data_IF_094689620095
#
_entry.id   IF_094689620095
#
_cell.length_a   1.000
_cell.length_b   1.000
_cell.length_c   1.000
_cell.angle_alpha   90.00
_cell.angle_beta   90.00
_cell.angle_gamma   90.00
#
_symmetry.space_group_name_H-M   'P 1'
#
loop_
_entity.id
_entity.type
_entity.pdbx_description
1 polymer ?
#
# COMPACT_ATOMS: atom_id res chain seq x y z
N UNK A 1 -6.03 14.57 -28.43
CA UNK A 1 -5.78 14.29 -27.31
C UNK A 1 -7.06 15.31 -26.54
N UNK A 2 -8.09 14.78 -25.39
CA UNK A 2 -9.36 15.74 -25.39
C UNK A 2 -9.25 16.05 -24.05
N UNK A 3 -10.13 17.21 -23.64
CA UNK A 3 -10.12 17.92 -22.41
C UNK A 3 -9.36 17.15 -21.29
N UNK A 4 -8.57 17.79 -20.30
CA UNK A 4 -8.10 17.36 -19.24
C UNK A 4 -9.30 17.30 -18.16
N UNK A 5 -9.02 15.75 -17.84
CA UNK A 5 -9.85 15.57 -16.49
C UNK A 5 -10.09 16.10 -15.24
N UNK A 6 -10.66 17.17 -15.46
CA UNK A 6 -10.83 17.75 -13.99
C UNK A 6 -10.83 16.99 -13.16
N UNK A 7 -9.75 17.10 -11.95
CA UNK A 7 -9.97 16.57 -10.74
C UNK A 7 -11.25 17.11 -10.02
N UNK A 8 -12.44 16.19 -9.34
CA UNK A 8 -13.42 16.64 -9.36
C UNK A 8 -13.58 15.86 -7.23
N UNK A 9 -13.59 17.22 -6.59
CA UNK A 9 -13.15 16.27 -4.99
C UNK A 9 -14.74 17.11 -4.57
N UNK A 10 -15.91 16.30 -3.93
CA UNK A 10 -17.25 16.56 -4.23
C UNK A 10 -17.41 15.63 -2.27
N UNK A 11 -17.88 16.78 -1.44
CA UNK A 11 -18.55 16.71 -0.05
C UNK A 11 -20.07 16.98 -0.06
N UNK A 12 -20.85 15.44 0.32
CA UNK A 12 -22.09 15.77 0.34
C UNK A 12 -22.80 16.92 0.99
N UNK A 13 -21.98 17.37 2.18
CA UNK A 13 -22.45 18.39 2.79
C UNK A 13 -22.26 20.03 2.35
N UNK A 14 -21.04 20.31 1.80
CA UNK A 14 -20.21 21.16 1.39
C UNK A 14 -19.96 21.78 0.19
N UNK A 15 -20.50 20.56 -1.03
CA UNK A 15 -19.76 20.84 -2.57
C UNK A 15 -18.71 20.75 -2.74
N UNK A 16 -18.47 21.10 -3.94
CA UNK A 16 -16.89 20.94 -4.63
C UNK A 16 -15.86 21.40 -3.39
N UNK A 17 -14.60 20.78 -3.23
CA UNK A 17 -13.42 21.00 -2.35
C UNK A 17 -12.05 20.92 -3.59
N UNK A 18 -11.40 21.59 -2.73
CA UNK A 18 -10.00 21.30 -3.15
C UNK A 18 -9.45 20.06 -2.28
N UNK A 19 -8.43 19.73 -2.60
CA UNK A 19 -7.66 18.36 -2.03
C UNK A 19 -6.82 19.07 -0.77
N UNK A 20 -6.58 20.44 -0.44
CA UNK A 20 -5.85 21.17 0.67
C UNK A 20 -7.26 20.80 1.75
N UNK A 21 -8.46 20.54 1.19
CA UNK A 21 -10.13 21.04 1.88
C UNK A 21 -10.41 19.91 2.75
N UNK A 22 -9.35 18.42 2.03
CA UNK A 22 -9.86 17.09 2.97
C UNK A 22 -8.96 16.53 3.61
N UNK A 23 -9.14 15.22 4.57
CA UNK A 23 -8.23 14.94 5.54
C UNK A 23 -8.07 13.83 4.85
N UNK A 24 -7.11 12.89 4.35
CA UNK A 24 -6.53 11.75 3.67
C UNK A 24 -6.74 10.48 4.05
N UNK A 25 -6.26 11.08 5.62
CA UNK A 25 -5.68 9.44 6.49
C UNK A 25 -7.26 9.36 7.90
N UNK A 26 -7.81 8.10 7.86
CA UNK A 26 -8.06 8.16 8.93
C UNK A 26 -8.02 7.11 10.25
N UNK A 27 -6.90 7.75 10.89
CA UNK A 27 -6.76 6.70 12.12
C UNK A 27 -7.39 5.82 13.03
N UNK A 28 -8.65 6.42 13.03
CA UNK A 28 -9.89 6.02 14.12
C UNK A 28 -10.24 4.64 13.49
N UNK A 29 -10.18 3.99 12.18
CA UNK A 29 -9.98 2.39 11.64
C UNK A 29 -9.04 1.79 11.57
N UNK A 30 -7.82 2.67 11.92
CA UNK A 30 -6.20 1.87 12.10
C UNK A 30 -6.54 0.71 13.14
N UNK A 31 -6.11 -0.89 12.85
CA UNK A 31 -5.90 -1.89 13.75
C UNK A 31 -4.78 -2.12 14.40
N UNK A 32 -3.65 -1.88 13.17
CA UNK A 32 -2.40 -2.13 13.80
C UNK A 32 -1.86 -0.67 14.09
N UNK A 33 -0.48 -1.18 14.93
CA UNK A 33 0.11 0.18 15.38
C UNK A 33 1.40 0.98 14.97
N UNK A 34 1.72 0.50 13.30
CA UNK A 34 2.68 0.85 12.38
C UNK A 34 1.76 1.60 11.99
N UNK A 35 2.93 2.66 11.51
CA UNK A 35 2.57 4.32 11.35
C UNK A 35 2.23 4.60 10.35
N UNK A 36 1.81 3.76 9.06
CA UNK A 36 0.66 3.74 7.93
C UNK A 36 -0.70 4.02 8.70
N UNK A 37 -1.90 4.56 7.57
CA UNK A 37 -2.81 4.76 8.38
C UNK A 37 -3.60 4.27 6.72
N UNK A 38 -4.85 3.92 7.14
CA UNK A 38 -5.79 3.66 5.99
C UNK A 38 -6.20 5.33 5.60
N UNK A 39 -6.32 5.34 4.11
CA UNK A 39 -6.78 5.89 2.90
C UNK A 39 -8.62 6.22 2.93
N UNK A 40 -9.15 7.52 3.84
CA UNK A 40 -10.18 7.44 4.05
C UNK A 40 -10.51 8.77 3.63
N UNK A 41 -10.89 9.42 2.55
CA UNK A 41 -10.90 10.63 2.54
C UNK A 41 -12.21 11.37 3.28
N UNK A 42 -12.01 12.56 4.40
CA UNK A 42 -13.17 13.16 4.44
C UNK A 42 -13.18 14.73 4.48
N UNK A 43 -14.00 15.56 4.59
CA UNK A 43 -14.12 16.75 4.42
C UNK A 43 -13.56 17.43 5.66
N UNK A 44 -12.73 18.51 5.96
CA UNK A 44 -12.20 19.09 7.04
C UNK A 44 -13.38 20.07 7.43
N UNK A 45 -14.38 20.49 6.80
CA UNK A 45 -15.39 21.35 7.62
C UNK A 45 -16.59 20.48 8.56
N UNK A 46 -16.91 19.30 7.74
CA UNK A 46 -18.13 18.70 8.67
C UNK A 46 -17.78 17.06 8.47
N UNK A 47 -16.64 16.62 8.34
CA UNK A 47 -16.06 15.09 8.31
C UNK A 47 -17.06 14.19 7.60
N UNK A 48 -17.95 14.57 6.94
CA UNK A 48 -18.33 13.41 5.59
C UNK A 48 -17.01 13.16 5.37
N UNK A 49 -17.16 11.47 4.43
CA UNK A 49 -16.55 11.31 3.70
C UNK A 49 -16.42 11.95 1.85
N UNK A 50 -15.87 12.10 1.40
CA UNK A 50 -16.00 12.74 0.20
C UNK A 50 -15.93 11.76 -1.05
N UNK A 51 -16.72 11.57 -2.47
CA UNK A 51 -16.25 11.63 -3.15
C UNK A 51 -15.14 12.58 -4.17
N UNK A 52 -14.47 11.92 -4.75
CA UNK A 52 -13.18 11.59 -5.22
C UNK A 52 -13.00 11.14 -6.90
N UNK A 53 -13.12 12.24 -7.94
CA UNK A 53 -13.35 11.68 -9.48
C UNK A 53 -11.61 11.95 -10.01
N UNK A 54 -11.31 11.19 -9.61
CA UNK A 54 -9.69 11.35 -10.46
C UNK A 54 -8.53 9.88 -10.35
N UNK A 55 -8.37 9.81 -12.03
CA UNK A 55 -7.60 8.79 -12.13
C UNK A 55 -6.14 8.93 -12.73
N UNK A 56 -5.43 8.41 -11.64
CA UNK A 56 -3.65 8.24 -11.72
C UNK A 56 -3.66 8.33 -12.79
N UNK A 57 -2.55 9.16 -13.94
CA UNK A 57 -2.09 9.00 -15.15
C UNK A 57 -0.73 8.92 -15.40
N UNK A 58 -0.29 9.35 -14.26
CA UNK A 58 1.27 9.26 -14.73
C UNK A 58 1.99 9.27 -12.93
N UNK A 59 3.10 8.56 -12.81
CA UNK A 59 4.30 8.72 -11.85
C UNK A 59 5.01 6.97 -11.57
N UNK A 60 5.83 6.79 -10.64
CA UNK A 60 6.27 5.99 -10.17
C UNK A 60 5.60 5.00 -8.71
N UNK A 61 5.59 3.61 -9.18
CA UNK A 61 5.31 3.08 -7.77
C UNK A 61 6.09 2.17 -7.45
N UNK A 62 6.80 2.22 -6.48
CA UNK A 62 7.36 0.91 -5.85
C UNK A 62 6.59 -0.16 -4.82
N UNK A 63 6.37 -1.59 -5.75
CA UNK A 63 5.44 -2.54 -4.79
C UNK A 63 6.33 -3.53 -4.16
N UNK A 64 6.15 -3.29 -2.63
CA UNK A 64 6.46 -4.27 -1.43
C UNK A 64 6.11 -5.32 -1.53
N UNK A 65 6.69 -6.90 -2.06
CA UNK A 65 5.59 -7.48 -1.33
C UNK A 65 6.74 -8.39 -0.54
N UNK A 66 6.26 -9.49 0.29
CA UNK A 66 6.89 -10.43 0.78
C UNK A 66 5.99 -11.22 2.13
N UNK A 67 6.22 -12.06 2.65
CA UNK A 67 5.42 -12.29 3.97
C UNK A 67 5.29 -11.58 5.12
N UNK A 68 5.02 -11.79 6.07
CA UNK A 68 4.72 -11.23 7.46
C UNK A 68 5.63 -11.44 7.73
N UNK A 69 6.38 -10.22 8.71
CA UNK A 69 7.88 -10.17 9.77
C UNK A 69 8.84 -9.92 7.75
N UNK A 70 8.64 -9.64 6.99
CA UNK A 70 9.66 -9.20 5.75
C UNK A 70 10.02 -7.92 5.85
N UNK A 71 9.47 -7.40 6.15
CA UNK A 71 9.56 -5.62 6.52
C UNK A 71 8.86 -4.79 5.56
N UNK A 72 7.82 -4.91 4.96
CA UNK A 72 6.88 -4.06 3.75
C UNK A 72 7.24 -2.85 4.39
N UNK A 73 6.10 -2.73 5.83
CA UNK A 73 5.57 -1.70 5.95
C UNK A 73 6.04 -0.55 6.56
N UNK A 74 7.41 -1.35 7.19
CA UNK A 74 8.95 -0.56 7.45
C UNK A 74 9.65 0.26 7.17
N UNK A 75 9.65 -0.21 6.18
CA UNK A 75 10.50 -0.06 4.40
C UNK A 75 9.38 1.14 3.96
N UNK A 76 7.83 0.87 4.17
CA UNK A 76 7.70 1.68 3.26
C UNK A 76 7.28 3.13 4.40
N UNK A 77 7.51 2.76 5.99
CA UNK A 77 7.64 4.57 6.62
C UNK A 77 8.78 4.95 5.73
N UNK A 78 10.01 4.31 5.71
CA UNK A 78 11.35 5.31 5.83
C UNK A 78 11.15 5.90 4.38
N UNK A 79 10.53 5.42 3.36
CA UNK A 79 9.98 5.73 2.06
C UNK A 79 9.74 6.89 2.22
N UNK A 80 8.41 7.40 3.10
CA UNK A 80 8.10 8.53 3.11
C UNK A 80 8.74 9.81 3.12
N UNK A 81 9.76 9.25 4.14
CA UNK A 81 10.76 10.32 4.71
C UNK A 81 11.59 10.84 3.37
N UNK A 82 11.74 9.77 2.71
CA UNK A 82 12.11 10.15 1.23
C UNK A 82 11.49 10.39 -0.18
N UNK A 83 10.01 11.11 0.25
CA UNK A 83 9.07 11.85 -0.09
C UNK A 83 7.92 11.14 -1.07
N UNK A 84 7.98 9.73 -0.68
CA UNK A 84 7.14 9.08 -1.23
C UNK A 84 5.96 9.52 -0.18
N UNK A 85 4.92 8.86 -0.90
CA UNK A 85 3.57 8.18 -0.44
C UNK A 85 2.89 6.96 -0.29
N UNK A 86 3.08 5.89 0.99
CA UNK A 86 2.54 5.17 0.94
C UNK A 86 1.34 4.31 1.21
N UNK A 87 0.91 3.21 0.77
CA UNK A 87 -0.14 2.29 0.79
C UNK A 87 0.07 1.09 1.47
N UNK A 88 -0.89 0.54 2.67
CA UNK A 88 -0.71 -0.43 3.02
C UNK A 88 -1.84 -1.21 2.64
N UNK A 89 -1.61 -2.59 2.30
CA UNK A 89 -2.73 -3.65 2.35
C UNK A 89 -3.66 -3.96 3.14
N UNK A 90 -3.10 -4.14 4.45
CA UNK A 90 -3.79 -3.95 5.93
C UNK A 90 -4.80 -2.95 5.89
N UNK A 91 -4.04 -1.62 5.58
CA UNK A 91 -4.83 -0.30 5.82
C UNK A 91 -6.50 -0.25 4.98
N UNK A 92 -5.87 -0.81 3.77
CA UNK A 92 -7.00 -0.76 2.42
C UNK A 92 -7.75 -2.21 2.66
N UNK A 93 -7.51 -3.08 3.26
CA UNK A 93 -8.41 -3.75 3.90
C UNK A 93 -9.32 -3.61 5.14
N UNK A 94 -8.87 -2.49 5.91
CA UNK A 94 -9.80 -1.74 6.82
C UNK A 94 -10.61 -0.58 6.28
N UNK A 95 -10.33 0.20 5.03
CA UNK A 95 -11.14 1.09 4.79
C UNK A 95 -12.22 0.68 3.74
N UNK A 96 -11.92 -0.31 3.52
CA UNK A 96 -12.72 -1.74 2.59
C UNK A 96 -13.81 -1.85 3.52
N UNK A 97 -13.65 -2.44 4.90
CA UNK A 97 -14.31 -3.07 5.42
C UNK A 97 -15.43 -1.91 6.28
N UNK A 98 -14.31 -0.54 6.75
CA UNK A 98 -15.29 0.50 6.99
C UNK A 98 -16.74 0.84 5.88
N UNK A 99 -16.32 1.10 4.88
CA UNK A 99 -17.07 1.47 3.77
C UNK A 99 -18.21 0.86 3.23
N UNK A 100 -17.73 -0.77 3.67
CA UNK A 100 -19.17 -1.28 3.25
C UNK A 100 -20.04 -1.70 4.23
N UNK A 101 -19.40 -1.82 5.72
CA UNK A 101 -19.70 -1.98 6.62
C UNK A 101 -19.77 -3.59 6.77
N UNK A 102 -18.41 -4.01 6.65
CA UNK A 102 -18.15 -5.99 6.84
C UNK A 102 -17.38 -5.95 7.48
N UNK A 103 -17.81 -7.45 8.33
CA UNK A 103 -16.77 -7.95 9.05
C UNK A 103 -15.49 -8.37 8.52
N UNK A 104 -15.44 -8.67 7.31
CA UNK A 104 -14.47 -9.77 6.75
C UNK A 104 -14.86 -9.40 5.07
N UNK A 105 -13.93 -9.33 4.65
CA UNK A 105 -14.09 -9.43 3.23
C UNK A 105 -12.57 -10.19 2.46
N UNK A 106 -12.81 -10.76 1.41
CA UNK A 106 -11.92 -11.38 0.87
C UNK A 106 -10.69 -10.69 0.02
N UNK A 107 -9.17 -10.92 0.52
CA UNK A 107 -8.12 -10.01 1.02
C UNK A 107 -7.94 -9.73 -1.14
N UNK A 108 -8.62 -10.89 -1.61
CA UNK A 108 -8.30 -10.39 -3.00
C UNK A 108 -9.05 -9.23 -4.04
N UNK A 109 -9.80 -9.33 -3.36
CA UNK A 109 -10.83 -7.66 -3.82
C UNK A 109 -10.17 -6.53 -3.11
N UNK A 110 -9.35 -6.72 -2.85
CA UNK A 110 -8.64 -4.96 -2.04
C UNK A 110 -7.67 -4.31 -3.45
N UNK A 111 -7.97 -5.41 -4.00
CA UNK A 111 -7.08 -4.35 -5.48
C UNK A 111 -7.74 -2.96 -5.96
N UNK A 112 -9.08 -3.22 -5.83
CA UNK A 112 -9.80 -2.18 -6.25
C UNK A 112 -9.72 -0.53 -4.97
N UNK A 113 -9.70 -1.14 -3.78
CA UNK A 113 -9.50 -0.05 -2.89
C UNK A 113 -7.84 0.28 -2.81
N UNK A 114 -6.99 -0.15 -3.56
CA UNK A 114 -5.81 0.04 -3.75
C UNK A 114 -5.69 0.75 -4.58
N UNK A 115 -6.14 0.22 -5.95
CA UNK A 115 -6.36 1.17 -6.58
C UNK A 115 -7.01 2.68 -6.77
N UNK A 116 -8.08 2.76 -6.12
CA UNK A 116 -8.66 4.07 -5.17
C UNK A 116 -7.23 4.84 -4.47
N UNK A 117 -6.44 4.19 -3.38
CA UNK A 117 -5.49 4.70 -2.81
C UNK A 117 -4.66 5.34 -3.70
N UNK A 118 -4.20 4.49 -4.80
CA UNK A 118 -3.14 5.12 -5.55
C UNK A 118 -3.73 6.71 -6.16
N UNK A 119 -4.86 6.47 -6.76
CA UNK A 119 -5.41 7.93 -7.11
C UNK A 119 -5.75 8.32 -6.24
N UNK A 120 -6.27 8.81 -4.98
CA UNK A 120 -6.31 9.97 -4.15
C UNK A 120 -4.66 10.23 -3.68
N UNK A 121 -3.95 9.39 -3.47
CA UNK A 121 -2.49 9.83 -2.67
C UNK A 121 -1.59 10.87 -4.02
N UNK A 122 -2.20 9.85 -5.37
CA UNK A 122 -1.45 10.77 -6.70
C UNK A 122 -1.55 11.90 -6.81
N UNK A 123 -2.89 13.18 -5.99
CA UNK A 123 -2.79 14.00 -5.80
C UNK A 123 -1.88 15.17 -5.58
N UNK A 124 -0.97 14.27 -4.15
CA UNK A 124 -0.04 14.54 -3.75
C UNK A 124 1.41 14.15 -3.48
N UNK A 125 1.56 13.25 -4.87
CA UNK A 125 3.05 12.49 -4.71
C UNK A 125 2.72 11.93 -6.04
N UNK A 126 3.95 12.11 -7.12
CA UNK A 126 3.85 10.97 -7.95
C UNK A 126 5.02 10.12 -7.89
N UNK A 127 5.57 9.71 -6.54
CA UNK A 127 6.26 8.90 -6.08
C UNK A 127 5.52 8.07 -5.12
N UNK A 128 5.15 6.94 -5.28
CA UNK A 128 4.41 5.90 -4.58
C UNK A 128 4.83 4.69 -3.84
N UNK A 129 4.75 4.13 -3.00
CA UNK A 129 5.56 3.01 -2.31
C UNK A 129 4.27 1.67 -1.54
N UNK A 130 3.78 0.76 -2.25
CA UNK A 130 2.90 -0.04 -1.62
C UNK A 130 3.13 -1.28 -1.09
N UNK A 131 3.02 -1.27 0.31
CA UNK A 131 3.18 -2.65 1.21
C UNK A 131 2.44 -3.27 0.91
N UNK A 132 2.04 -4.64 0.37
CA UNK A 132 0.85 -5.24 0.67
C UNK A 132 1.82 -6.97 0.07
N UNK A 133 0.34 -8.20 0.49
CA UNK A 133 1.06 -9.33 -0.06
C UNK A 133 0.33 -9.28 -1.38
N UNK A 134 0.77 -9.92 -2.58
CA UNK A 134 0.21 -9.88 -3.92
C UNK A 134 0.88 -11.79 -4.28
N UNK A 135 0.02 -12.18 -4.42
CA UNK A 135 0.13 -13.92 -4.37
C UNK A 135 0.69 -13.95 -6.00
N UNK A 136 1.40 -15.14 -6.65
CA UNK A 136 1.08 -15.01 -8.31
C UNK A 136 0.59 -14.69 -9.02
N UNK A 137 -0.82 -15.34 -8.71
CA UNK A 137 -2.02 -15.46 -9.47
C UNK A 137 -2.55 -14.10 -9.68
N UNK A 138 -2.71 -13.20 -9.03
CA UNK A 138 -2.75 -11.87 -9.13
C UNK A 138 -2.07 -10.96 -9.74
N UNK A 139 -1.06 -11.47 -9.44
CA UNK A 139 0.32 -10.49 -10.25
C UNK A 139 -0.23 -9.82 -11.31
N UNK A 140 -0.76 -10.50 -12.50
CA UNK A 140 -1.20 -9.84 -13.62
C UNK A 140 -2.38 -8.66 -13.49
N UNK A 141 -3.30 -8.95 -12.69
CA UNK A 141 -4.55 -7.87 -12.20
C UNK A 141 -3.51 -6.63 -11.40
N UNK A 142 -2.70 -6.83 -10.59
CA UNK A 142 -1.69 -5.51 -10.17
C UNK A 142 -1.32 -4.70 -11.36
N UNK A 143 -0.66 -5.66 -12.20
CA UNK A 143 0.14 -4.98 -13.42
C UNK A 143 -0.47 -4.38 -14.36
N UNK A 144 -2.01 -5.07 -14.77
CA UNK A 144 -3.41 -4.50 -15.73
C UNK A 144 -3.70 -2.73 -14.73
N UNK A 145 -4.18 -2.92 -13.11
CA UNK A 145 -3.99 -1.85 -12.73
C UNK A 145 -3.16 -1.00 -12.63
N UNK A 146 -2.00 -1.16 -13.04
CA UNK A 146 -1.07 0.01 -12.93
C UNK A 146 -0.49 0.84 -14.55
N UNK A 147 -1.06 -0.46 -15.07
CA UNK A 147 -0.91 0.20 -16.92
C UNK A 147 -1.90 0.88 -17.15
N UNK A 148 -2.78 0.71 -16.48
CA UNK A 148 -4.53 1.57 -16.88
C UNK A 148 -4.39 2.70 -16.24
N UNK A 149 -3.25 3.22 -15.12
CA UNK A 149 -2.33 4.65 -14.31
C UNK A 149 -1.40 5.20 -15.22
N UNK A 150 -0.92 4.22 -16.35
CA UNK A 150 0.38 4.69 -16.88
C UNK A 150 1.30 5.45 -16.09
N UNK A 151 1.01 4.05 -14.82
CA UNK A 151 2.25 4.30 -13.87
C UNK A 151 3.82 3.58 -14.68
N UNK A 152 4.75 4.18 -14.23
CA UNK A 152 5.72 3.02 -13.93
C UNK A 152 6.18 2.51 -12.80
N UNK A 153 6.32 0.88 -12.86
CA UNK A 153 6.20 0.30 -11.65
C UNK A 153 7.54 -0.73 -11.52
N UNK A 154 7.90 -0.97 -10.36
CA UNK A 154 8.82 -1.95 -9.77
C UNK A 154 8.30 -2.55 -8.68
N UNK A 155 8.26 -4.42 -9.20
CA UNK A 155 7.68 -4.90 -8.00
C UNK A 155 9.55 -5.57 -6.91
N UNK A 156 9.37 -5.17 -5.66
CA UNK A 156 10.58 -5.64 -4.84
C UNK A 156 9.52 -7.10 -4.14
N UNK A 157 10.28 -8.10 -4.33
CA UNK A 157 10.02 -9.57 -3.05
C UNK A 157 11.47 -9.07 -1.94
N UNK A 158 10.44 -8.68 -0.84
CA UNK A 158 11.54 -9.13 0.50
C UNK A 158 11.06 -10.29 1.14
N UNK A 159 12.65 -11.00 1.20
CA UNK A 159 12.63 -12.40 0.82
C UNK A 159 13.77 -12.48 2.23
N UNK A 160 13.87 -12.33 3.15
CA UNK A 160 14.85 -12.61 4.13
C UNK A 160 14.57 -14.00 4.77
N UNK A 161 15.80 -14.42 4.87
CA UNK A 161 15.61 -16.18 5.63
C UNK A 161 14.43 -16.11 6.89
N UNK A 162 13.83 -17.47 6.57
CA UNK A 162 12.59 -17.97 7.32
C UNK A 162 12.51 -17.99 8.91
N UNK A 163 14.11 -17.65 9.40
CA UNK A 163 14.15 -17.98 10.50
C UNK A 163 14.57 -16.06 10.91
N UNK A 164 14.65 -15.50 10.38
CA UNK A 164 14.72 -14.24 10.40
C UNK A 164 13.44 -13.80 10.59
N UNK A 165 12.20 -14.63 9.36
CA UNK A 165 10.70 -13.50 9.52
C UNK A 165 10.17 -14.32 10.68
N UNK A 166 10.26 -15.15 11.47
CA UNK A 166 9.69 -15.81 12.26
C UNK A 166 10.28 -14.89 13.65
N UNK A 167 11.48 -14.49 13.66
CA UNK A 167 12.09 -14.04 14.79
C UNK A 167 11.43 -12.20 14.76
N UNK A 168 11.38 -11.18 13.88
CA UNK A 168 11.20 -10.17 13.53
C UNK A 168 9.64 -10.16 13.77
N UNK A 169 8.68 -11.50 13.13
CA UNK A 169 7.05 -11.67 13.60
C UNK A 169 6.88 -11.77 15.39
N UNK A 170 7.51 -12.42 15.96
CA UNK A 170 7.48 -12.92 17.42
C UNK A 170 7.81 -11.65 18.01
N UNK A 171 9.20 -10.86 17.57
CA UNK A 171 9.17 -9.39 18.46
C UNK A 171 8.75 -8.12 17.85
N UNK A 172 7.85 -8.31 17.04
CA UNK A 172 7.00 -6.92 16.34
C UNK A 172 5.98 -6.97 17.21
N UNK A 173 6.03 -5.32 17.88
CA UNK A 173 4.92 -4.54 18.33
C UNK A 173 3.56 -4.19 17.64
N UNK A 174 3.73 -4.11 16.37
CA UNK A 174 2.87 -3.66 15.21
C UNK A 174 1.51 -4.09 14.92
N UNK A 175 1.20 -5.53 15.49
CA UNK A 175 0.24 -5.87 15.50
C UNK A 175 -0.05 -6.91 16.83
N UNK A 176 -1.42 -6.77 17.37
CA UNK A 176 -1.94 -7.01 18.41
C UNK A 176 -1.72 -8.71 18.39
N UNK A 177 -1.60 -9.12 17.60
CA UNK A 177 -1.50 -10.62 18.04
C UNK A 177 -0.37 -11.12 16.86
N UNK A 178 0.42 -12.43 17.67
CA UNK A 178 1.05 -12.81 16.75
C UNK A 178 0.91 -13.45 15.06
N UNK A 179 1.19 -13.29 14.17
CA UNK A 179 0.71 -14.07 13.16
C UNK A 179 1.00 -15.59 13.08
N UNK A 180 0.05 -16.57 13.16
CA UNK A 180 0.95 -18.07 13.45
C UNK A 180 1.48 -18.38 12.26
N UNK A 181 2.55 -19.31 13.11
CA UNK A 181 3.61 -19.35 12.14
C UNK A 181 3.32 -20.08 10.89
N UNK A 182 2.05 -21.17 10.74
CA UNK A 182 1.12 -21.59 9.70
C UNK A 182 1.06 -20.62 8.47
N UNK A 183 0.62 -19.77 8.36
CA UNK A 183 0.02 -18.85 7.73
C UNK A 183 1.72 -17.57 7.22
N UNK A 184 2.38 -17.92 8.01
CA UNK A 184 4.05 -17.03 7.79
C UNK A 184 4.76 -18.10 6.54
N UNK A 185 4.62 -19.16 7.12
CA UNK A 185 4.71 -20.29 6.34
C UNK A 185 4.35 -20.78 4.69
N UNK A 186 3.08 -20.27 4.99
CA UNK A 186 1.98 -20.55 3.69
C UNK A 186 2.57 -19.65 2.70
N UNK A 187 2.92 -18.09 3.57
CA UNK A 187 3.01 -17.01 2.15
C UNK A 187 4.75 -17.33 1.90
N UNK A 188 5.40 -17.61 2.89
CA UNK A 188 6.54 -18.21 2.68
C UNK A 188 7.14 -18.73 1.21
N UNK A 189 6.40 -19.82 1.29
CA UNK A 189 6.54 -20.82 0.35
C UNK A 189 5.74 -20.93 -1.25
N UNK A 190 4.27 -19.64 -1.10
CA UNK A 190 3.58 -19.73 -2.06
C UNK A 190 4.32 -18.08 -2.41
N UNK A 191 5.04 -17.15 -2.11
CA UNK A 191 5.17 -16.04 -3.13
C UNK A 191 7.05 -16.42 -3.76
N UNK A 192 6.64 -16.97 -4.39
CA UNK A 192 7.48 -17.73 -5.76
C UNK A 192 7.28 -17.06 -7.08
N UNK A 193 7.81 -16.27 -7.79
CA UNK A 193 7.76 -15.65 -8.55
C UNK A 193 8.56 -15.65 -9.99
N UNK A 194 8.34 -15.38 -11.60
CA UNK A 194 9.36 -15.16 -12.17
C UNK A 194 10.49 -13.87 -12.00
N UNK A 195 10.85 -13.78 -13.13
CA UNK A 195 11.62 -12.47 -13.11
C UNK A 195 10.95 -11.76 -13.64
N UNK A 196 9.54 -11.28 -13.27
CA UNK A 196 8.93 -10.07 -13.36
C UNK A 196 8.83 -9.35 -11.67
N UNK A 197 9.53 -10.32 -10.80
CA UNK A 197 10.22 -9.34 -9.63
C UNK A 197 11.54 -9.36 -9.45
N UNK A 198 12.08 -8.50 -8.52
CA UNK A 198 13.51 -8.76 -8.18
C UNK A 198 13.39 -9.23 -6.56
N UNK A 199 14.06 -10.25 -6.35
CA UNK A 199 14.10 -10.66 -5.16
C UNK A 199 15.27 -9.94 -4.43
N UNK A 200 14.84 -9.49 -3.36
CA UNK A 200 15.77 -8.95 -2.38
C UNK A 200 15.78 -10.12 -0.88
N UNK A 201 17.29 -10.47 -0.48
CA UNK A 201 17.04 -11.06 0.53
C UNK A 201 17.62 -9.88 1.65
N UNK A 202 16.78 -9.21 2.32
CA UNK A 202 17.05 -8.46 3.47
C UNK A 202 17.28 -8.96 4.85
N UNK A 203 17.87 -10.40 4.62
CA UNK A 203 18.19 -10.89 6.67
C UNK A 203 19.27 -9.55 7.17
N UNK A 204 20.52 -9.81 6.43
CA UNK A 204 21.24 -9.12 7.31
C UNK A 204 21.56 -7.16 7.38
N UNK A 205 20.34 -7.15 6.40
CA UNK A 205 20.26 -5.11 6.47
C UNK A 205 19.59 -4.90 7.34
N UNK A 206 19.81 -3.83 7.27
CA UNK A 206 19.58 -2.53 8.23
C UNK A 206 18.61 -2.12 6.88
N UNK A 207 17.12 -1.53 7.93
CA UNK A 207 16.09 -0.35 6.85
C UNK A 207 16.76 0.33 6.34
N UNK A 208 17.24 1.13 6.72
CA UNK A 208 17.81 1.81 5.65
C UNK A 208 18.94 1.72 4.65
N UNK A 209 19.85 0.85 5.25
CA UNK A 209 20.42 0.07 3.74
C UNK A 209 19.51 -0.78 2.40
N UNK A 210 18.14 -1.21 3.32
CA UNK A 210 17.24 -1.87 2.32
C UNK A 210 16.26 -1.19 1.65
N UNK A 211 16.28 0.28 1.83
CA UNK A 211 15.52 1.39 1.28
C UNK A 211 16.63 2.03 0.29
N UNK A 212 17.72 1.96 0.29
CA UNK A 212 18.67 2.31 -0.41
C UNK A 212 19.07 1.49 -1.30
N UNK A 213 18.90 0.10 -1.51
CA UNK A 213 19.09 -1.00 -2.00
C UNK A 213 17.98 -1.01 -3.21
N UNK A 214 17.04 -0.87 -2.95
CA UNK A 214 15.59 -0.96 -3.72
C UNK A 214 15.72 0.20 -4.65
N UNK A 215 16.04 1.63 -3.88
CA UNK A 215 15.93 2.88 -4.57
C UNK A 215 17.03 2.51 -6.07
N UNK A 216 18.05 1.81 -5.51
CA UNK A 216 19.33 1.51 -7.01
C UNK A 216 18.68 0.60 -7.90
N UNK A 217 17.52 -0.31 -7.30
CA UNK A 217 17.00 -1.31 -8.47
C UNK A 217 15.61 -0.35 -9.59
N UNK A 218 15.45 0.61 -9.23
CA UNK A 218 14.78 1.60 -9.47
C UNK A 218 15.20 2.62 -10.49
N UNK A 219 16.72 3.13 -10.89
CA UNK A 219 17.28 4.05 -11.48
C UNK A 219 17.59 3.05 -12.43
#
# INVERSE_FOLDING_TARGET
MKCGDKIMIICPNCGELTKEQIHVFNKNIRKQDFGLLPVLPTCRFCNAEVEISHICSEGNIIILNGTCGSGKSTIAEQMIKKGFRAIDGDCAIQAMKHKQKLKTVDFRETIDEIAYDIDVLSLYSRQLVLAAIIVPEDLDKYITMLKSRNLKYKFVLLKPDYQTVLERCRNRTCHKNVTPEYWIRYFYDLLDFDNRMDILDNTGMTTEETVDHILKLCN
#
